data_IF_170686822548
#
_entry.id   IF_170686822548
#
_cell.length_a   1.000
_cell.length_b   1.000
_cell.length_c   1.000
_cell.angle_alpha   90.00
_cell.angle_beta   90.00
_cell.angle_gamma   90.00
#
_symmetry.space_group_name_H-M   'P 1'
#
loop_
_entity.id
_entity.type
_entity.pdbx_description
1 polymer ?
#
# COMPACT_ATOMS: atom_id res chain seq x y z
N UNK A 1 34.25 49.64 30.91
CA UNK A 1 33.72 49.19 29.86
C UNK A 1 32.97 47.65 30.33
N UNK A 2 31.78 47.45 30.76
CA UNK A 2 31.46 46.40 31.25
C UNK A 2 29.74 46.74 30.70
N UNK A 3 29.43 47.05 29.80
CA UNK A 3 27.87 47.14 29.77
C UNK A 3 27.11 47.03 28.67
N UNK A 4 29.02 46.69 27.49
CA UNK A 4 28.43 45.92 26.25
C UNK A 4 28.02 44.52 26.27
N UNK A 5 28.93 43.44 26.82
CA UNK A 5 29.49 41.89 27.33
C UNK A 5 28.05 41.73 28.08
N UNK A 6 27.04 42.31 28.85
CA UNK A 6 25.88 41.92 29.21
C UNK A 6 24.53 41.76 28.16
N UNK A 7 24.72 43.04 27.74
CA UNK A 7 23.34 42.73 26.10
C UNK A 7 24.07 41.62 25.19
N UNK A 8 25.03 41.74 24.97
CA UNK A 8 25.19 40.76 24.26
C UNK A 8 25.27 39.13 24.40
N UNK A 9 25.59 38.81 25.73
CA UNK A 9 25.13 37.64 26.55
C UNK A 9 23.76 37.43 26.22
N UNK A 10 22.87 38.38 26.34
CA UNK A 10 21.58 38.35 26.57
C UNK A 10 20.97 37.81 25.51
N UNK A 11 21.47 38.62 24.42
CA UNK A 11 20.87 38.42 22.92
C UNK A 11 21.55 36.96 22.72
N UNK A 12 22.57 36.27 23.04
CA UNK A 12 23.68 35.24 22.60
C UNK A 12 22.31 33.97 23.12
N UNK A 13 22.43 34.46 24.41
CA UNK A 13 21.39 33.10 25.53
C UNK A 13 19.70 33.31 24.72
N UNK A 14 19.33 34.26 24.12
CA UNK A 14 17.71 34.61 23.58
C UNK A 14 18.12 33.59 22.22
N UNK A 15 18.80 33.68 21.62
CA UNK A 15 19.46 32.85 20.37
C UNK A 15 19.42 31.63 20.41
N UNK A 16 20.05 31.27 21.15
CA UNK A 16 20.39 29.91 21.79
C UNK A 16 19.03 28.92 22.23
N UNK A 17 18.08 30.00 22.83
CA UNK A 17 16.94 29.35 23.60
C UNK A 17 16.01 29.17 21.90
N UNK A 18 15.52 30.11 20.96
CA UNK A 18 15.13 30.27 20.28
C UNK A 18 15.32 29.07 19.19
N UNK A 19 16.61 28.74 18.77
CA UNK A 19 17.07 27.64 17.90
C UNK A 19 17.23 26.41 18.82
N UNK A 20 17.08 26.15 20.01
CA UNK A 20 16.43 25.06 20.74
C UNK A 20 15.14 24.44 20.81
N UNK A 21 14.40 25.62 20.63
CA UNK A 21 12.87 25.55 20.66
C UNK A 21 12.49 25.14 19.34
N UNK A 22 13.08 25.52 18.41
CA UNK A 22 12.83 25.66 16.64
C UNK A 22 12.92 24.24 16.48
N UNK A 23 14.44 23.49 17.01
CA UNK A 23 15.06 22.32 17.04
C UNK A 23 14.23 21.04 17.42
N UNK A 24 13.20 21.67 18.80
CA UNK A 24 12.48 21.10 19.32
C UNK A 24 10.90 20.71 18.98
N UNK A 25 10.36 21.66 17.93
CA UNK A 25 9.22 21.78 17.62
C UNK A 25 9.79 20.71 16.64
N UNK A 26 10.76 21.28 15.51
CA UNK A 26 10.68 20.78 14.40
C UNK A 26 11.12 19.01 14.41
N UNK A 27 12.24 18.60 15.47
CA UNK A 27 12.05 17.18 16.08
C UNK A 27 10.42 16.84 16.56
N UNK A 28 9.82 17.49 16.81
CA UNK A 28 8.56 16.91 18.01
C UNK A 28 7.66 16.55 16.74
N UNK A 29 7.39 18.14 15.47
CA UNK A 29 6.32 17.89 14.18
C UNK A 29 6.96 16.16 13.60
N UNK A 30 8.19 16.31 12.67
CA UNK A 30 8.75 15.10 12.30
C UNK A 30 8.07 14.00 13.24
N UNK A 31 8.29 13.64 14.42
CA UNK A 31 7.81 12.59 14.87
C UNK A 31 6.45 11.93 14.86
N UNK A 32 5.78 13.48 14.96
CA UNK A 32 4.43 13.08 15.23
C UNK A 32 3.93 12.64 13.39
N UNK A 33 4.35 13.19 12.71
CA UNK A 33 3.94 12.93 11.32
C UNK A 33 3.63 11.73 10.83
N UNK A 34 2.86 11.67 10.11
CA UNK A 34 2.10 10.64 9.53
C UNK A 34 2.99 9.79 8.64
N UNK A 35 4.10 8.52 8.85
CA UNK A 35 4.74 8.01 8.18
C UNK A 35 3.95 7.41 6.98
N UNK A 36 5.08 7.41 5.48
CA UNK A 36 4.42 6.70 4.25
C UNK A 36 4.73 5.44 4.95
N UNK A 37 3.85 4.51 3.85
CA UNK A 37 3.79 2.99 3.73
C UNK A 37 4.84 2.52 4.00
N UNK A 38 5.73 1.22 4.79
CA UNK A 38 6.75 0.98 4.95
C UNK A 38 6.42 -0.21 3.91
N UNK A 39 7.32 -0.41 2.59
CA UNK A 39 7.38 -1.78 1.98
C UNK A 39 9.07 -2.29 2.00
N UNK A 40 9.73 -1.61 2.96
CA UNK A 40 11.31 -1.69 2.74
C UNK A 40 11.60 -3.24 3.13
N UNK A 41 10.67 -4.26 4.27
CA UNK A 41 10.85 -5.19 4.73
C UNK A 41 9.80 -6.31 4.19
N UNK A 42 8.90 -5.66 3.14
CA UNK A 42 8.15 -6.92 2.92
C UNK A 42 8.50 -7.93 2.14
N UNK A 43 8.02 -9.12 2.69
CA UNK A 43 8.13 -10.58 2.08
C UNK A 43 7.05 -10.98 0.80
N UNK A 44 7.90 -11.31 -0.05
CA UNK A 44 6.92 -11.42 -1.43
C UNK A 44 7.41 -12.87 -1.93
N UNK A 45 6.22 -13.40 -1.41
CA UNK A 45 6.39 -14.70 -1.86
C UNK A 45 5.29 -14.94 -3.27
N UNK A 46 5.48 -15.55 -4.33
CA UNK A 46 4.78 -15.72 -5.49
C UNK A 46 5.21 -16.93 -6.21
N UNK A 47 4.76 -17.87 -6.42
CA UNK A 47 4.03 -18.95 -6.39
C UNK A 47 4.67 -19.13 -7.99
N UNK A 48 5.13 -20.26 -8.55
CA UNK A 48 5.34 -20.34 -10.28
C UNK A 48 4.09 -20.40 -11.02
N UNK A 49 4.11 -19.42 -11.92
CA UNK A 49 2.84 -18.94 -12.66
C UNK A 49 2.77 -19.74 -14.10
N UNK A 50 1.46 -20.19 -14.67
CA UNK A 50 1.18 -20.78 -16.09
C UNK A 50 0.91 -19.65 -16.67
N UNK A 51 -0.08 -18.43 -15.77
CA UNK A 51 -1.12 -17.84 -16.44
C UNK A 51 -0.05 -16.38 -17.02
N UNK A 52 0.89 -15.91 -15.34
CA UNK A 52 1.33 -14.70 -15.85
C UNK A 52 3.12 -15.21 -15.94
N UNK A 53 3.45 -14.03 -16.80
CA UNK A 53 5.01 -13.88 -16.48
C UNK A 53 5.72 -12.83 -15.67
N UNK A 54 6.79 -13.59 -14.90
CA UNK A 54 7.61 -12.83 -13.80
C UNK A 54 7.62 -11.35 -13.82
N UNK A 55 7.55 -10.45 -15.05
CA UNK A 55 7.32 -9.10 -14.98
C UNK A 55 5.69 -8.86 -14.63
N UNK A 56 4.69 -9.64 -15.05
CA UNK A 56 3.31 -9.23 -14.87
C UNK A 56 3.27 -9.33 -13.43
N UNK A 57 3.79 -10.34 -12.65
CA UNK A 57 3.39 -10.16 -11.50
C UNK A 57 4.76 -9.11 -10.38
N UNK A 58 5.24 -8.89 -10.73
CA UNK A 58 6.41 -7.96 -10.30
C UNK A 58 5.64 -6.27 -10.20
N UNK A 59 4.59 -6.61 -11.64
CA UNK A 59 4.07 -5.38 -11.99
C UNK A 59 2.41 -5.54 -10.77
N UNK A 60 2.16 -6.50 -10.98
CA UNK A 60 1.02 -6.87 -10.22
C UNK A 60 1.52 -6.24 -8.47
N UNK A 61 2.58 -6.71 -8.00
CA UNK A 61 2.94 -6.46 -6.20
C UNK A 61 3.21 -4.89 -6.29
N UNK A 62 4.04 -4.54 -7.67
CA UNK A 62 3.89 -2.88 -7.54
C UNK A 62 2.33 -2.32 -7.49
N UNK A 63 1.53 -2.58 -8.16
CA UNK A 63 0.25 -2.01 -8.06
C UNK A 63 -0.53 -2.34 -7.06
N UNK A 64 -0.66 -3.21 -5.88
CA UNK A 64 -0.97 -3.74 -4.47
C UNK A 64 -0.06 -2.49 -3.66
N UNK A 65 0.98 -2.19 -3.80
CA UNK A 65 2.00 -0.89 -3.13
C UNK A 65 1.20 0.46 -3.37
N UNK A 66 1.29 0.67 -4.33
CA UNK A 66 0.22 1.95 -5.38
C UNK A 66 -1.15 2.11 -4.23
N UNK A 67 -1.73 0.81 -4.80
CA UNK A 67 -3.37 1.60 -3.66
C UNK A 67 -3.32 1.55 -2.47
N UNK A 68 -1.83 0.79 -1.88
CA UNK A 68 -2.12 1.45 -0.13
C UNK A 68 -1.59 1.94 -0.39
N UNK A 69 -0.55 3.00 -1.20
CA UNK A 69 0.37 3.71 -1.07
C UNK A 69 -0.19 5.21 0.39
N UNK A 70 -1.84 5.02 0.61
CA UNK A 70 -2.55 5.69 1.30
C UNK A 70 -2.18 5.33 2.80
N UNK A 71 -2.23 4.38 3.13
CA UNK A 71 -2.32 3.42 4.16
C UNK A 71 -1.14 4.12 5.52
N UNK A 72 -0.50 5.29 5.80
CA UNK A 72 0.23 5.71 6.61
C UNK A 72 -0.13 5.35 7.99
N UNK A 73 1.33 5.09 8.36
CA UNK A 73 2.04 4.74 9.77
C UNK A 73 1.89 2.88 9.64
N UNK A 74 1.70 2.38 8.10
CA UNK A 74 1.04 1.02 8.26
C UNK A 74 3.14 0.38 7.24
N UNK A 75 3.19 -1.15 7.65
CA UNK A 75 4.07 -1.87 7.13
C UNK A 75 3.82 -2.89 5.94
N UNK A 76 3.89 -2.95 4.92
CA UNK A 76 3.53 -4.63 4.27
C UNK A 76 4.41 -5.55 5.10
N UNK A 77 4.17 -6.73 5.36
CA UNK A 77 4.76 -7.20 6.02
C UNK A 77 4.98 -8.56 4.96
N UNK A 78 3.65 -8.56 4.28
CA UNK A 78 4.29 -10.10 3.20
C UNK A 78 2.77 -9.56 2.13
N UNK A 79 3.54 -9.48 0.88
CA UNK A 79 2.68 -10.11 -0.02
C UNK A 79 2.86 -11.09 -0.90
N UNK A 80 1.43 -12.05 -1.00
CA UNK A 80 1.56 -13.53 -1.51
C UNK A 80 0.89 -13.25 -2.94
N UNK A 81 1.12 -14.00 -3.95
CA UNK A 81 0.48 -14.77 -4.71
C UNK A 81 0.71 -16.21 -5.51
N UNK A 82 -0.64 -16.78 -4.88
CA UNK A 82 -0.72 -18.04 -4.91
C UNK A 82 -1.61 -18.65 -6.72
N UNK A 83 -1.02 -19.10 -7.54
CA UNK A 83 -1.97 -18.95 -8.26
C UNK A 83 -3.54 -19.93 -8.46
N UNK A 84 -2.75 -21.21 -7.62
CA UNK A 84 -4.17 -21.93 -7.26
C UNK A 84 -5.16 -21.40 -6.62
N UNK A 85 -4.87 -20.62 -5.26
CA UNK A 85 -5.23 -20.05 -4.45
C UNK A 85 -6.23 -18.92 -4.84
N UNK A 86 -5.81 -17.86 -6.08
CA UNK A 86 -6.03 -17.42 -7.15
C UNK A 86 -7.51 -17.39 -7.79
N UNK A 87 -7.20 -18.71 -8.19
CA UNK A 87 -8.09 -19.23 -9.33
C UNK A 87 -9.46 -19.87 -8.58
N UNK A 88 -9.24 -20.27 -7.22
CA UNK A 88 -10.74 -20.57 -6.57
C UNK A 88 -11.74 -19.19 -6.00
N UNK A 89 -10.75 -18.09 -5.94
CA UNK A 89 -11.34 -17.05 -5.19
C UNK A 89 -12.20 -16.31 -6.71
N UNK A 90 -11.24 -16.76 -7.89
CA UNK A 90 -11.93 -16.38 -9.30
C UNK A 90 -12.97 -17.10 -9.54
N UNK A 91 -13.50 -18.58 -9.17
CA UNK A 91 -14.35 -19.00 -9.22
C UNK A 91 -15.21 -18.64 -8.89
N UNK A 92 -15.30 -18.54 -7.06
CA UNK A 92 -16.25 -17.78 -6.17
C UNK A 92 -16.70 -16.51 -6.44
N UNK A 93 -16.17 -15.55 -7.18
CA UNK A 93 -16.39 -14.07 -7.61
C UNK A 93 -17.07 -14.20 -9.20
N UNK A 94 -17.10 -15.21 -9.50
CA UNK A 94 -17.89 -15.86 -11.30
C UNK A 94 -18.89 -16.34 -10.49
N UNK A 95 -19.14 -17.26 -9.88
CA UNK A 95 -20.55 -17.77 -9.00
C UNK A 95 -21.46 -16.78 -8.35
N UNK A 96 -20.77 -15.85 -7.47
CA UNK A 96 -21.15 -14.80 -7.10
C UNK A 96 -21.63 -13.97 -7.96
N UNK A 97 -21.42 -13.64 -8.62
CA UNK A 97 -21.79 -12.09 -10.10
C UNK A 97 -22.62 -13.62 -10.66
N UNK A 98 -22.71 -14.84 -10.85
CA UNK A 98 -23.23 -15.26 -11.74
C UNK A 98 -24.86 -15.51 -10.76
N UNK A 99 -24.93 -15.54 -9.68
CA UNK A 99 -25.71 -15.39 -8.52
C UNK A 99 -26.99 -14.42 -7.89
N UNK A 100 -26.06 -12.86 -8.94
CA UNK A 100 -26.67 -12.21 -8.61
C UNK A 100 -25.97 -11.17 -7.12
N UNK A 101 -24.54 -11.79 -6.20
CA UNK A 101 -24.65 -11.34 -5.60
C UNK A 101 -23.84 -10.05 -5.50
N UNK A 102 -23.34 -9.64 -6.58
CA UNK A 102 -22.76 -8.58 -6.61
C UNK A 102 -21.28 -8.98 -5.96
N UNK A 103 -20.59 -9.27 -7.41
CA UNK A 103 -18.64 -9.17 -7.43
C UNK A 103 -18.43 -8.21 -8.58
N UNK A 104 -17.80 -7.37 -7.69
CA UNK A 104 -16.80 -6.92 -9.09
C UNK A 104 -15.61 -7.50 -9.53
N UNK A 105 -15.24 -7.96 -9.23
CA UNK A 105 -13.77 -8.73 -10.02
C UNK A 105 -14.56 -10.16 -11.16
N UNK A 106 -16.31 -10.62 -10.63
CA UNK A 106 -16.73 -11.34 -11.19
C UNK A 106 -17.51 -10.89 -12.59
N UNK A 107 -17.76 -9.67 -12.02
CA UNK A 107 -18.69 -8.50 -13.25
C UNK A 107 -17.14 -8.19 -14.49
N UNK A 108 -16.11 -7.99 -14.19
CA UNK A 108 -14.97 -7.47 -14.76
C UNK A 108 -14.42 -9.05 -15.59
N UNK A 109 -14.48 -10.08 -15.09
CA UNK A 109 -14.55 -11.02 -15.49
C UNK A 109 -14.98 -11.55 -16.99
N UNK A 110 -16.88 -11.34 -16.42
CA UNK A 110 -17.19 -11.40 -17.64
C UNK A 110 -17.35 -10.90 -18.79
N UNK A 111 -16.68 -9.67 -18.33
CA UNK A 111 -16.55 -7.93 -19.58
C UNK A 111 -15.14 -8.12 -20.02
N UNK A 112 -14.27 -8.70 -19.65
CA UNK A 112 -12.96 -8.83 -19.76
C UNK A 112 -11.91 -10.05 -20.30
N UNK A 113 -12.88 -10.97 -19.30
CA UNK A 113 -12.28 -12.73 -20.15
C UNK A 113 -11.44 -12.96 -18.46
N UNK A 114 -11.19 -14.43 -18.31
CA UNK A 114 -11.10 -14.82 -16.38
C UNK A 114 -8.94 -14.74 -17.10
N UNK A 115 -8.41 -14.52 -18.31
CA UNK A 115 -6.94 -14.75 -18.07
C UNK A 115 -6.18 -13.13 -17.56
N UNK A 116 -7.15 -12.37 -17.50
CA UNK A 116 -6.31 -11.38 -16.62
C UNK A 116 -6.40 -11.07 -15.00
N UNK A 117 -7.40 -11.78 -14.72
CA UNK A 117 -7.85 -12.29 -12.81
C UNK A 117 -6.64 -12.70 -12.47
N UNK A 118 -6.05 -11.56 -11.09
CA UNK A 118 -5.23 -12.38 -10.03
C UNK A 118 -5.72 -11.69 -8.50
N UNK A 119 -5.47 -12.96 -7.71
CA UNK A 119 -5.62 -12.36 -6.21
C UNK A 119 -4.33 -12.61 -5.56
N UNK A 120 -4.07 -10.92 -4.97
CA UNK A 120 -3.07 -11.18 -3.81
C UNK A 120 -3.46 -11.03 -2.48
N UNK A 121 -2.51 -11.97 -1.78
CA UNK A 121 -3.27 -11.97 -0.12
C UNK A 121 -1.89 -10.92 0.35
N UNK A 122 -2.64 -9.92 1.25
CA UNK A 122 -1.58 -8.77 1.52
C UNK A 122 -1.88 -9.05 3.43
N UNK A 123 -0.74 -8.86 4.16
CA UNK A 123 -0.47 -9.05 5.45
C UNK A 123 0.45 -7.50 5.62
N UNK A 124 -0.37 -6.87 6.50
CA UNK A 124 -0.17 -5.56 6.60
C UNK A 124 -0.51 -5.04 8.60
N UNK A 125 0.78 -4.57 8.68
CA UNK A 125 0.42 -4.31 10.19
C UNK A 125 0.23 -2.91 10.54
N UNK A 126 -0.54 -2.09 11.08
CA UNK A 126 -0.48 -0.62 10.84
C UNK A 126 -0.62 -0.23 12.94
N UNK A 127 0.04 0.95 13.10
CA UNK A 127 0.16 1.61 14.22
C UNK A 127 -1.04 1.65 15.51
N UNK A 128 -1.98 2.03 14.25
CA UNK A 128 -3.41 2.10 15.15
C UNK A 128 -3.99 0.75 14.45
N UNK A 129 -5.04 0.22 15.35
CA UNK A 129 -5.91 -1.18 14.86
C UNK A 129 -6.51 -0.68 13.54
N UNK A 130 -5.94 -1.25 12.40
CA UNK A 130 -7.15 -1.28 11.57
C UNK A 130 -7.84 -2.42 11.51
N UNK A 131 -9.47 -1.79 11.05
CA UNK A 131 -10.56 -3.77 10.73
C UNK A 131 -9.44 -3.53 9.07
N UNK A 132 -9.25 -4.72 8.69
CA UNK A 132 -8.50 -5.53 7.70
C UNK A 132 -6.88 -5.18 7.23
N UNK A 133 -6.32 -5.72 8.27
CA UNK A 133 -5.03 -6.28 8.34
C UNK A 133 -4.37 -7.18 7.45
N UNK A 134 -5.26 -8.46 7.65
CA UNK A 134 -4.83 -9.05 6.70
C UNK A 134 -5.85 -8.95 5.17
N UNK A 135 -5.95 -8.70 4.21
CA UNK A 135 -7.00 -8.96 3.01
C UNK A 135 -6.61 -9.32 1.44
N UNK A 136 -7.70 -9.85 0.80
CA UNK A 136 -7.29 -10.09 -0.19
C UNK A 136 -7.70 -9.27 -1.37
N UNK A 137 -6.38 -9.15 -1.89
CA UNK A 137 -6.72 -7.52 -3.25
C UNK A 137 -7.05 -8.46 -4.74
N UNK A 138 -8.38 -8.07 -4.87
CA UNK A 138 -8.39 -8.88 -6.51
C UNK A 138 -8.43 -7.66 -7.86
N UNK A 139 -7.50 -7.97 -8.35
CA UNK A 139 -7.06 -7.13 -9.76
C UNK A 139 -7.53 -8.17 -10.99
N UNK A 140 -7.88 -6.86 -11.90
CA UNK A 140 -8.09 -7.41 -13.21
C UNK A 140 -6.55 -6.82 -14.08
N UNK A 141 -6.29 -7.59 -14.53
CA UNK A 141 -4.44 -6.87 -16.36
C UNK A 141 -5.57 -6.40 -16.96
N UNK A 142 -5.62 -5.05 -17.07
CA UNK A 142 -6.68 -4.15 -17.83
C UNK A 142 -5.79 -3.50 -19.17
N UNK A 143 -6.26 -3.74 -20.46
CA UNK A 143 -5.95 -2.75 -21.65
C UNK A 143 -5.90 -0.92 -21.14
N UNK A 144 -4.81 -0.59 -21.58
CA UNK A 144 -4.66 1.16 -20.91
C UNK A 144 -4.75 2.02 -22.47
N UNK A 145 -5.28 3.46 -22.35
CA UNK A 145 -5.54 3.94 -23.53
C UNK A 145 -4.18 4.08 -24.38
N UNK A 146 -2.97 4.18 -23.82
CA UNK A 146 -1.54 4.04 -24.47
C UNK A 146 -1.19 2.50 -25.54
N UNK A 147 -1.95 1.69 -25.22
CA UNK A 147 -1.70 0.39 -25.87
C UNK A 147 -0.94 -0.95 -25.04
N UNK A 148 -0.58 -0.10 -23.65
CA UNK A 148 -0.04 -1.12 -22.53
C UNK A 148 -1.41 -1.79 -22.05
N UNK A 149 -0.93 -2.60 -20.87
CA UNK A 149 -1.67 -3.36 -19.61
C UNK A 149 -1.12 -2.97 -18.38
N UNK A 150 -2.22 -2.63 -17.61
CA UNK A 150 -2.15 -2.16 -16.10
C UNK A 150 -3.13 -2.84 -15.18
N UNK A 151 -2.33 -3.86 -13.99
CA UNK A 151 -3.13 -4.27 -13.13
C UNK A 151 -4.10 -2.74 -11.95
N UNK A 152 -5.21 -3.10 -12.61
CA UNK A 152 -6.63 -2.41 -11.98
C UNK A 152 -7.37 -3.03 -10.78
N UNK A 153 -7.08 -2.60 -9.57
CA UNK A 153 -8.17 -3.26 -8.59
C UNK A 153 -9.59 -3.53 -8.50
N UNK A 154 -10.38 -4.40 -8.62
CA UNK A 154 -11.64 -4.44 -8.78
C UNK A 154 -12.63 -4.17 -7.16
N UNK A 155 -12.11 -4.93 -6.44
CA UNK A 155 -12.49 -5.15 -5.10
C UNK A 155 -11.27 -5.46 -3.98
N UNK A 156 -11.65 -5.00 -2.89
CA UNK A 156 -11.21 -5.59 -1.53
C UNK A 156 -11.85 -6.44 -0.76
N UNK A 157 -11.59 -8.18 -0.21
CA UNK A 157 -12.11 -9.04 0.37
C UNK A 157 -11.66 -8.99 1.55
N UNK A 158 -12.29 -9.22 2.33
CA UNK A 158 -11.93 -9.32 3.64
C UNK A 158 -11.20 -10.62 4.01
N UNK A 159 -10.01 -10.79 4.32
CA UNK A 159 -9.45 -12.00 4.75
C UNK A 159 -9.63 -12.93 6.13
#
# INVERSE_FOLDING_TARGET
MESHSAHSWKRLTRAIVAVVVVAAVVVGVWWLWPKPLDTSHTKVEISASSKFADAQLDDLVQASYRVNAGMKNCSVDKVKYDERQSEKIVDMEIDADAKGHGSALGRAIGEHGRDGAAVLFVDMTCRDPVDDEDHEEEFMLLPQADGTKAWELQDRGNG
#
